data_IF_995036870406
#
_entry.id   IF_995036870406
#
_cell.length_a   1.000
_cell.length_b   1.000
_cell.length_c   1.000
_cell.angle_alpha   90.00
_cell.angle_beta   90.00
_cell.angle_gamma   90.00
#
_symmetry.space_group_name_H-M   'P 1'
#
loop_
_entity.id
_entity.type
_entity.pdbx_description
1 polymer ?
#
# COMPACT_ATOMS: atom_id res chain seq x y z
N UNK A 1 -29.99 26.16 35.76
CA UNK A 1 -30.33 24.77 35.77
C UNK A 1 -30.30 24.44 34.43
N UNK A 2 -29.19 23.95 33.91
CA UNK A 2 -29.38 22.92 32.55
C UNK A 2 -30.34 21.88 32.75
N UNK A 3 -31.34 21.74 31.79
CA UNK A 3 -31.89 20.66 31.52
C UNK A 3 -31.49 19.20 31.11
N UNK A 4 -31.25 18.09 31.54
CA UNK A 4 -30.72 16.85 31.10
C UNK A 4 -31.40 16.57 29.99
N UNK A 5 -30.97 16.32 28.98
CA UNK A 5 -31.53 15.84 27.60
C UNK A 5 -31.67 14.31 27.86
N UNK A 6 -33.60 13.74 27.26
CA UNK A 6 -33.84 12.58 27.56
C UNK A 6 -32.89 12.11 26.40
N UNK A 7 -32.24 10.57 26.36
CA UNK A 7 -31.42 10.27 26.11
C UNK A 7 -32.44 9.75 24.84
N UNK A 8 -31.93 9.47 23.61
CA UNK A 8 -32.79 9.04 22.52
C UNK A 8 -33.31 7.48 22.35
N UNK A 9 -34.52 7.33 22.27
CA UNK A 9 -34.81 5.97 21.98
C UNK A 9 -34.17 5.04 21.11
N UNK A 10 -34.02 3.48 21.84
CA UNK A 10 -33.18 2.68 21.48
C UNK A 10 -32.92 2.45 19.70
N UNK A 11 -34.10 2.33 19.57
CA UNK A 11 -33.93 2.24 18.16
C UNK A 11 -33.90 3.01 16.99
N UNK A 12 -33.78 4.59 18.05
CA UNK A 12 -33.00 5.18 17.10
C UNK A 12 -31.67 6.25 17.49
N UNK A 13 -31.26 5.15 18.34
CA UNK A 13 -29.91 5.46 18.56
C UNK A 13 -29.01 4.84 17.67
N UNK A 14 -28.31 5.45 16.35
CA UNK A 14 -27.65 5.06 15.41
C UNK A 14 -25.87 5.55 15.66
N UNK A 15 -25.10 4.43 15.79
CA UNK A 15 -23.93 4.68 15.99
C UNK A 15 -23.33 5.86 14.80
N UNK A 16 -22.88 6.99 15.62
CA UNK A 16 -22.56 7.80 14.05
C UNK A 16 -21.17 7.15 13.81
N UNK A 17 -20.55 6.38 14.22
CA UNK A 17 -19.69 6.05 13.42
C UNK A 17 -19.68 4.39 12.93
N UNK A 18 -20.60 4.22 12.50
CA UNK A 18 -20.96 2.73 12.06
C UNK A 18 -19.82 3.08 10.62
N UNK A 19 -18.99 2.74 10.30
CA UNK A 19 -18.11 2.69 8.92
C UNK A 19 -19.25 1.01 8.24
N UNK A 20 -19.84 0.85 7.01
CA UNK A 20 -19.89 0.40 5.98
C UNK A 20 -18.42 -0.41 5.47
N UNK A 21 -17.85 -1.71 5.78
CA UNK A 21 -17.40 -2.16 5.20
C UNK A 21 -17.78 -2.73 3.41
N UNK A 22 -16.50 -2.21 2.96
CA UNK A 22 -16.60 -2.63 1.64
C UNK A 22 -15.52 -3.83 1.12
N UNK A 23 -16.22 -5.18 0.56
CA UNK A 23 -15.29 -5.70 0.40
C UNK A 23 -14.66 -6.32 -0.59
N UNK A 24 -12.86 -6.22 -0.97
CA UNK A 24 -12.21 -6.22 -1.87
C UNK A 24 -11.94 -7.90 -2.36
N UNK A 25 -11.49 -8.10 -3.21
CA UNK A 25 -11.08 -9.58 -3.72
C UNK A 25 -9.74 -9.77 -3.60
N UNK A 26 -9.50 -11.37 -3.46
CA UNK A 26 -8.58 -12.03 -2.54
C UNK A 26 -7.42 -11.45 -3.82
N UNK A 27 -7.65 -11.89 -4.93
CA UNK A 27 -6.77 -12.21 -5.92
C UNK A 27 -6.48 -11.10 -6.35
N UNK A 28 -7.05 -9.67 -6.65
CA UNK A 28 -6.37 -8.59 -6.43
C UNK A 28 -7.18 -8.10 -7.95
N UNK A 29 -6.39 -6.71 -8.47
CA UNK A 29 -6.69 -6.49 -9.67
C UNK A 29 -5.84 -7.52 -10.97
N UNK A 30 -6.43 -8.11 -11.32
CA UNK A 30 -6.35 -9.30 -12.47
C UNK A 30 -5.95 -8.42 -13.75
N UNK A 31 -6.41 -7.38 -14.25
CA UNK A 31 -6.61 -6.33 -14.84
C UNK A 31 -5.39 -6.08 -15.78
N UNK A 32 -5.04 -4.98 -16.76
CA UNK A 32 -4.01 -4.95 -17.43
C UNK A 32 -3.57 -3.49 -16.57
N UNK A 33 -2.58 -2.97 -15.98
CA UNK A 33 -2.48 -1.41 -15.71
C UNK A 33 -1.22 -1.19 -16.24
N UNK A 34 -0.98 0.39 -16.19
CA UNK A 34 -0.05 1.34 -16.75
C UNK A 34 1.17 0.90 -16.49
N UNK A 35 2.12 0.70 -17.37
CA UNK A 35 3.48 0.54 -17.07
C UNK A 35 4.38 1.81 -17.00
N UNK A 36 5.37 1.47 -15.85
CA UNK A 36 5.94 2.68 -15.06
C UNK A 36 6.46 3.50 -16.40
N UNK A 37 6.51 5.05 -16.34
CA UNK A 37 7.44 5.64 -17.17
C UNK A 37 8.65 5.52 -18.11
N UNK A 38 9.06 5.36 -18.85
CA UNK A 38 9.69 5.09 -19.82
C UNK A 38 11.52 6.54 -19.81
N UNK A 39 11.17 7.14 -18.83
CA UNK A 39 12.11 8.56 -19.12
C UNK A 39 13.05 8.31 -17.72
N UNK A 40 13.00 7.30 -17.10
CA UNK A 40 14.03 6.96 -16.34
C UNK A 40 14.38 5.19 -16.42
N UNK A 41 15.50 5.01 -15.93
CA UNK A 41 16.08 3.35 -15.73
C UNK A 41 15.71 3.25 -14.25
N UNK A 42 13.95 2.12 -14.34
CA UNK A 42 13.75 1.60 -12.84
C UNK A 42 14.91 0.66 -12.02
N UNK A 43 14.97 0.74 -11.22
CA UNK A 43 15.54 -0.71 -10.40
C UNK A 43 14.43 -1.58 -10.60
N UNK A 44 15.16 -2.86 -10.76
CA UNK A 44 14.47 -4.39 -11.03
C UNK A 44 13.18 -4.17 -9.57
N UNK A 45 13.97 -3.97 -8.46
CA UNK A 45 13.04 -3.89 -7.29
C UNK A 45 11.73 -2.99 -7.30
N UNK A 46 11.99 -1.80 -7.74
CA UNK A 46 11.07 -0.55 -8.09
C UNK A 46 9.86 -1.06 -8.71
N UNK A 47 10.14 -1.62 -9.97
CA UNK A 47 9.07 -2.44 -11.03
C UNK A 47 8.40 -3.74 -10.81
N UNK A 48 8.79 -4.60 -9.52
CA UNK A 48 8.51 -5.74 -8.98
C UNK A 48 7.36 -4.93 -7.83
N UNK A 49 7.93 -4.13 -6.91
CA UNK A 49 7.67 -3.08 -6.39
C UNK A 49 6.15 -2.58 -6.82
N UNK A 50 6.32 -1.79 -7.49
CA UNK A 50 5.14 -1.28 -8.92
C UNK A 50 4.19 -2.12 -9.32
N UNK A 51 4.29 -3.48 -9.98
CA UNK A 51 3.33 -4.38 -10.17
C UNK A 51 2.73 -5.17 -9.04
N UNK A 52 3.22 -5.54 -7.67
CA UNK A 52 2.91 -5.76 -6.63
C UNK A 52 1.77 -4.90 -6.07
N UNK A 53 1.60 -3.86 -6.31
CA UNK A 53 1.03 -2.29 -5.76
C UNK A 53 -0.62 -2.40 -6.79
N UNK A 54 0.42 -2.66 -7.90
CA UNK A 54 -0.88 -2.22 -9.14
C UNK A 54 -1.62 -3.82 -9.00
N UNK A 55 -1.31 -4.70 -8.71
CA UNK A 55 -2.13 -6.46 -8.35
C UNK A 55 -2.71 -6.35 -7.23
N UNK A 56 -3.06 -5.10 -5.98
CA UNK A 56 -3.41 -5.58 -4.91
C UNK A 56 -4.90 -5.47 -5.01
N UNK A 57 -5.29 -5.89 -4.00
CA UNK A 57 -6.85 -5.93 -3.76
C UNK A 57 -7.56 -4.49 -3.71
N UNK A 58 -7.03 -3.32 -3.03
CA UNK A 58 -6.92 -1.83 -3.37
C UNK A 58 -7.03 -1.26 -5.07
N UNK A 59 -6.34 -2.17 -5.59
CA UNK A 59 -6.33 -1.41 -7.47
C UNK A 59 -7.09 -1.73 -8.16
N UNK A 60 -8.05 -2.70 -7.59
CA UNK A 60 -9.78 -3.12 -7.82
C UNK A 60 -10.55 -2.02 -8.12
N UNK A 61 -10.66 -1.10 -6.98
CA UNK A 61 -11.04 0.24 -7.13
C UNK A 61 -10.63 1.33 -7.79
N UNK A 62 -9.18 1.39 -8.40
CA UNK A 62 -8.73 2.50 -8.98
C UNK A 62 -9.46 3.19 -10.03
N UNK A 63 -9.19 4.44 -10.12
CA UNK A 63 -9.25 5.27 -11.59
C UNK A 63 -7.57 5.47 -11.45
N UNK A 64 -7.79 5.95 -12.81
CA UNK A 64 -6.42 6.19 -13.71
C UNK A 64 -5.57 7.38 -12.71
N UNK A 65 -6.07 8.14 -11.93
CA UNK A 65 -5.38 9.13 -11.34
C UNK A 65 -4.55 8.74 -9.92
N UNK A 66 -5.33 6.99 -9.38
CA UNK A 66 -4.56 6.67 -8.87
C UNK A 66 -3.34 6.00 -8.92
N UNK A 67 -3.50 5.16 -10.51
CA UNK A 67 -1.99 4.91 -10.94
C UNK A 67 -1.10 5.84 -11.29
N UNK A 68 -1.65 7.32 -11.48
CA UNK A 68 -0.42 8.51 -11.77
C UNK A 68 -0.07 8.63 -10.21
N UNK A 69 -0.62 8.77 -9.39
CA UNK A 69 -0.14 8.60 -8.35
C UNK A 69 0.89 7.76 -7.86
N UNK A 70 0.71 6.38 -7.94
CA UNK A 70 1.78 5.45 -7.63
C UNK A 70 2.99 5.53 -8.41
N UNK A 71 2.49 5.90 -9.58
CA UNK A 71 3.52 6.26 -10.30
C UNK A 71 4.89 7.58 -9.67
N UNK A 72 4.13 8.65 -9.23
CA UNK A 72 4.68 9.44 -8.74
C UNK A 72 5.92 9.03 -7.48
N UNK A 73 4.93 7.84 -6.58
CA UNK A 73 5.30 7.07 -5.26
C UNK A 73 6.75 6.17 -5.73
N UNK A 74 6.74 5.30 -6.78
CA UNK A 74 7.61 4.71 -7.58
C UNK A 74 8.97 5.44 -7.73
N UNK A 75 8.69 6.96 -7.95
CA UNK A 75 10.19 7.55 -7.81
C UNK A 75 10.85 7.67 -6.93
N UNK A 76 9.98 7.97 -5.28
CA UNK A 76 10.21 8.27 -4.29
C UNK A 76 10.73 6.62 -3.77
N UNK A 77 10.22 5.74 -3.98
CA UNK A 77 10.80 4.45 -3.82
C UNK A 77 12.14 3.88 -4.39
N UNK A 78 12.11 4.60 -5.73
CA UNK A 78 13.63 4.07 -6.63
C UNK A 78 14.70 4.94 -6.27
N UNK A 79 14.07 6.22 -5.33
CA UNK A 79 15.65 7.01 -5.02
C UNK A 79 15.64 6.65 -3.27
N UNK A 80 14.93 6.05 -3.09
CA UNK A 80 14.93 5.27 -1.36
C UNK A 80 16.09 4.36 -1.67
N UNK A 81 16.02 3.23 -2.64
CA UNK A 81 16.83 2.18 -2.87
C UNK A 81 17.76 2.80 -3.62
N UNK A 82 18.49 3.71 -4.06
CA UNK A 82 19.47 4.17 -4.20
C UNK A 82 20.52 4.79 -3.40
N UNK A 83 19.40 5.36 -2.46
CA UNK A 83 20.05 6.66 -1.90
C UNK A 83 20.50 5.23 -0.11
N UNK A 84 20.72 4.42 -0.81
CA UNK A 84 21.17 3.22 0.83
C UNK A 84 20.27 3.48 1.86
N UNK A 85 18.97 3.73 1.61
CA UNK A 85 18.23 3.94 2.84
C UNK A 85 17.75 5.08 3.80
N UNK A 86 17.86 5.91 2.69
CA UNK A 86 17.83 7.65 3.44
C UNK A 86 16.46 7.70 4.02
N UNK A 87 16.34 7.68 5.82
CA UNK A 87 15.35 7.99 6.45
C UNK A 87 13.88 8.88 6.06
N UNK A 88 14.36 10.20 5.29
CA UNK A 88 13.83 10.85 4.72
C UNK A 88 13.05 10.84 3.56
N UNK A 89 13.32 10.31 2.60
CA UNK A 89 12.28 9.42 1.56
C UNK A 89 11.74 8.53 2.20
N UNK A 90 12.25 7.62 3.05
CA UNK A 90 11.35 6.78 3.90
C UNK A 90 10.07 7.57 4.62
N UNK A 91 10.14 8.29 5.13
CA UNK A 91 9.01 8.92 6.11
C UNK A 91 8.08 9.88 5.18
N UNK A 92 8.36 10.83 3.75
CA UNK A 92 7.53 10.86 2.51
C UNK A 92 6.55 9.25 2.37
N UNK A 93 7.56 8.33 1.73
CA UNK A 93 6.93 7.38 1.05
C UNK A 93 6.12 6.81 1.80
N UNK A 94 6.15 6.51 3.58
CA UNK A 94 5.32 6.05 4.49
C UNK A 94 4.06 7.21 4.43
N UNK A 95 3.80 8.43 4.23
CA UNK A 95 2.93 8.64 4.28
C UNK A 95 2.33 9.13 2.75
N UNK A 96 2.98 8.94 2.34
CA UNK A 96 2.06 8.46 0.45
C UNK A 96 1.42 7.41 0.69
N UNK A 97 1.76 6.17 0.95
CA UNK A 97 1.27 4.75 1.07
C UNK A 97 0.40 4.51 1.82
N UNK A 98 0.32 4.91 3.09
CA UNK A 98 -1.11 5.02 4.00
C UNK A 98 -2.45 5.25 2.88
N UNK A 99 -2.48 6.36 1.57
CA UNK A 99 -3.45 7.12 1.40
C UNK A 99 -3.72 5.71 0.24
N UNK A 100 -3.01 4.54 0.20
CA UNK A 100 -3.38 3.11 -1.02
C UNK A 100 -3.40 1.68 -0.15
N UNK A 101 -3.95 1.72 0.99
CA UNK A 101 -4.22 0.74 1.84
C UNK A 101 -2.93 -0.57 2.30
N UNK A 102 -2.03 0.02 2.61
CA UNK A 102 -0.48 -0.91 2.36
C UNK A 102 -0.89 -1.40 3.64
N UNK A 103 -1.40 -1.50 4.67
CA UNK A 103 -1.34 -2.24 6.21
C UNK A 103 -2.82 -2.20 6.15
N UNK A 104 -2.60 -3.28 7.45
CA UNK A 104 -4.52 -3.40 7.94
C UNK A 104 -4.76 -2.69 8.46
N UNK A 105 -3.93 -1.78 8.84
CA UNK A 105 -4.63 -0.49 9.66
C UNK A 105 -5.59 0.16 9.10
N UNK A 106 -4.72 0.46 7.44
CA UNK A 106 -5.18 1.60 6.47
C UNK A 106 -6.50 1.02 6.11
N UNK A 107 -6.49 -0.40 5.74
CA UNK A 107 -7.49 -0.92 5.12
C UNK A 107 -9.03 -0.36 6.12
N UNK A 108 -8.54 -0.56 7.22
CA UNK A 108 -9.26 -0.51 8.62
C UNK A 108 -9.75 0.50 8.79
N UNK A 109 -9.08 1.64 8.47
CA UNK A 109 -9.61 3.45 8.44
C UNK A 109 -10.25 3.66 7.12
N UNK A 110 -10.11 3.04 6.12
CA UNK A 110 -10.95 3.26 4.89
C UNK A 110 -12.27 2.39 4.65
N UNK A 111 -12.62 1.47 5.85
CA UNK A 111 -13.80 0.66 5.84
C UNK A 111 -13.35 -0.15 4.18
N UNK A 112 -12.40 -1.11 4.58
CA UNK A 112 -11.94 -1.85 3.32
C UNK A 112 -11.48 -3.22 3.93
N UNK A 113 -12.33 -4.41 3.73
CA UNK A 113 -11.60 -5.74 4.19
C UNK A 113 -11.81 -6.63 2.43
N UNK A 114 -10.37 -7.11 3.32
CA UNK A 114 -10.14 -8.33 1.55
C UNK A 114 -10.36 -9.58 2.03
N UNK A 115 -11.44 -9.90 0.91
CA UNK A 115 -12.06 -11.89 1.13
C UNK A 115 -10.55 -12.32 1.71
N UNK A 116 -10.58 -13.51 2.46
CA UNK A 116 -9.73 -14.32 3.09
C UNK A 116 -9.74 -15.43 1.76
N UNK A 117 -8.81 -15.63 1.41
CA UNK A 117 -8.07 -16.86 0.39
C UNK A 117 -8.37 -18.32 1.13
N UNK A 118 -9.04 -18.89 0.58
CA UNK A 118 -8.98 -20.24 1.39
C UNK A 118 -7.11 -20.86 1.80
N UNK A 119 -7.20 -21.87 2.92
CA UNK A 119 -6.17 -21.64 3.40
C UNK A 119 -5.41 -23.03 2.33
N UNK A 120 -4.14 -23.03 2.51
CA UNK A 120 -3.42 -23.28 1.65
C UNK A 120 -2.10 -22.45 0.24
N UNK A 121 -2.90 -21.78 -0.48
CA UNK A 121 -2.65 -20.38 -1.35
C UNK A 121 -1.69 -19.67 -0.50
N UNK A 122 -0.71 -19.67 -0.86
CA UNK A 122 0.60 -18.64 -0.34
C UNK A 122 1.29 -17.92 -1.13
N UNK A 123 1.20 -17.27 -1.27
CA UNK A 123 1.54 -16.28 -2.72
C UNK A 123 3.27 -16.02 -2.08
N UNK A 124 4.16 -17.00 -2.94
CA UNK A 124 5.92 -16.47 -2.86
C UNK A 124 5.92 -14.85 -3.04
N UNK A 125 6.47 -14.32 -1.49
CA UNK A 125 6.99 -12.83 -1.52
C UNK A 125 8.14 -13.23 -2.49
N UNK A 126 8.47 -12.42 -3.28
CA UNK A 126 10.02 -12.26 -3.93
C UNK A 126 11.12 -11.83 -2.98
N UNK A 127 12.18 -12.91 -2.94
CA UNK A 127 12.84 -13.22 -2.71
C UNK A 127 13.96 -11.71 -2.75
N UNK A 128 14.68 -10.99 -1.87
CA UNK A 128 15.34 -9.81 -1.83
C UNK A 128 16.46 -10.28 -1.97
N UNK A 129 17.46 -9.74 -3.13
CA UNK A 129 18.74 -10.15 -3.41
C UNK A 129 19.68 -9.28 -2.19
N UNK A 130 20.56 -10.07 -1.94
CA UNK A 130 21.30 -9.66 -0.90
C UNK A 130 22.69 -8.79 -1.49
N UNK A 131 22.66 -7.45 -0.83
CA UNK A 131 23.45 -6.10 -0.68
C UNK A 131 24.74 -7.40 -1.33
N UNK A 132 25.51 -7.14 -1.94
CA UNK A 132 26.83 -7.26 -2.71
C UNK A 132 28.27 -6.24 -1.54
N UNK A 133 27.89 -7.32 -0.23
CA UNK A 133 29.16 -6.91 0.38
C UNK A 133 30.67 -6.83 0.29
N UNK A 134 30.96 -5.56 -0.05
CA UNK A 134 32.48 -5.79 -0.63
C UNK A 134 33.80 -5.92 0.35
N UNK A 135 34.34 -7.19 0.19
CA UNK A 135 35.38 -7.64 0.81
C UNK A 135 36.88 -6.24 1.06
N UNK A 136 36.94 -6.14 2.53
CA UNK A 136 38.04 -5.31 2.54
C UNK A 136 39.09 -6.23 2.18
N UNK A 137 39.95 -5.64 1.49
CA UNK A 137 41.24 -6.07 0.88
C UNK A 137 42.30 -5.57 1.74
N UNK A 138 42.62 -6.46 2.30
CA UNK A 138 44.11 -5.98 3.76
C UNK A 138 44.82 -6.12 3.01
N UNK A 139 45.94 -5.11 2.78
CA UNK A 139 47.31 -4.52 2.02
C UNK A 139 48.19 -4.90 2.63
N UNK A 140 49.08 -5.93 2.24
CA UNK A 140 50.36 -6.82 2.50
C UNK A 140 51.60 -5.75 2.93
#
# INVERSE_FOLDING_TARGET
MAGRTVPKPADQRRRRNKVTEVELPAEGNTGEFPPLPQWRSWLPDTVEWYATWCRSPMATEWLAVHFMRLQQVAVLYDDWLRSDGDLNLLKELRLQLADFGGTPLDLKRMGRKVTPRPAGEVVAMPARKPARRLRAVVPE
#
